data_IF_178459577522
#
_entry.id   IF_178459577522
#
_cell.length_a   1.000
_cell.length_b   1.000
_cell.length_c   1.000
_cell.angle_alpha   90.00
_cell.angle_beta   90.00
_cell.angle_gamma   90.00
#
_symmetry.space_group_name_H-M   'P 1'
#
loop_
_entity.id
_entity.type
_entity.pdbx_description
1 polymer ?
#
# COMPACT_ATOMS: atom_id res chain seq x y z
N UNK A 1 -6.52 2.71 -18.23
CA UNK A 1 -6.64 3.88 -18.20
C UNK A 1 -4.98 4.44 -17.41
N UNK A 2 -5.02 5.80 -18.14
CA UNK A 2 -3.50 6.38 -17.71
C UNK A 2 -3.60 6.77 -16.20
N UNK A 3 -2.42 6.33 -15.73
CA UNK A 3 -2.00 6.24 -14.83
C UNK A 3 -2.19 8.04 -13.79
N UNK A 4 -2.77 8.38 -13.24
CA UNK A 4 -3.55 9.71 -12.64
C UNK A 4 -2.30 9.39 -11.32
N UNK A 5 -1.14 10.22 -11.15
CA UNK A 5 -0.24 10.34 -9.93
C UNK A 5 -0.34 11.47 -8.84
N UNK A 6 -1.86 11.98 -9.29
CA UNK A 6 -2.18 13.12 -8.63
C UNK A 6 -3.13 12.24 -7.52
N UNK A 7 -4.51 11.53 -8.27
CA UNK A 7 -5.24 10.92 -7.67
C UNK A 7 -4.60 9.53 -7.12
N UNK A 8 -3.48 8.70 -7.42
CA UNK A 8 -3.35 7.51 -6.76
C UNK A 8 -2.26 8.26 -5.67
N UNK A 9 -1.55 9.21 -5.56
CA UNK A 9 -0.55 9.64 -3.89
C UNK A 9 -2.17 10.43 -3.52
N UNK A 10 -3.55 10.57 -3.48
CA UNK A 10 -4.62 11.09 -2.58
C UNK A 10 -4.90 9.78 -2.06
N UNK A 11 -5.35 8.92 -2.61
CA UNK A 11 -5.72 7.46 -2.36
C UNK A 11 -4.71 6.84 -1.30
N UNK A 12 -3.53 6.84 -1.90
CA UNK A 12 -2.57 6.38 -0.85
C UNK A 12 -2.56 7.12 0.90
N UNK A 13 -2.35 8.23 0.31
CA UNK A 13 -2.85 9.40 1.66
C UNK A 13 -4.24 8.46 2.57
N UNK A 14 -5.44 8.79 2.05
CA UNK A 14 -6.29 8.36 2.54
C UNK A 14 -6.36 6.87 3.09
N UNK A 15 -5.84 6.07 2.58
CA UNK A 15 -5.50 4.72 2.79
C UNK A 15 -4.37 4.23 3.96
N UNK A 16 -3.53 5.13 4.20
CA UNK A 16 -2.59 5.77 5.80
C UNK A 16 -2.92 6.07 6.92
N UNK A 17 -3.84 7.08 6.42
CA UNK A 17 -4.62 7.80 7.20
C UNK A 17 -5.76 6.41 8.13
N UNK A 18 -6.64 6.02 7.41
CA UNK A 18 -7.43 5.46 7.79
C UNK A 18 -6.69 3.91 8.38
N UNK A 19 -5.02 3.47 8.15
CA UNK A 19 -4.45 2.28 8.44
C UNK A 19 -4.18 3.04 10.40
N UNK A 20 -3.79 4.38 10.18
CA UNK A 20 -3.41 5.17 11.44
C UNK A 20 -4.69 5.03 12.76
N UNK A 21 -5.17 5.72 12.31
CA UNK A 21 -6.97 5.41 12.85
C UNK A 21 -7.19 3.84 13.46
N UNK A 22 -7.35 3.29 12.38
CA UNK A 22 -7.68 1.64 13.04
C UNK A 22 -6.62 0.86 13.63
N UNK A 23 -5.24 1.27 13.51
CA UNK A 23 -4.09 0.95 14.82
C UNK A 23 -4.25 1.87 15.53
N UNK A 24 -4.62 2.94 16.24
CA UNK A 24 -4.81 3.63 17.43
C UNK A 24 -5.87 3.20 17.78
N UNK A 25 -7.40 2.71 17.31
CA UNK A 25 -8.70 2.74 17.81
C UNK A 25 -8.51 1.27 18.27
N UNK A 26 -7.22 0.03 17.71
CA UNK A 26 -6.98 -1.03 17.91
C UNK A 26 -8.40 -1.95 17.52
N UNK A 27 -9.02 -1.38 16.18
CA UNK A 27 -10.11 -1.86 15.56
C UNK A 27 -9.97 -2.51 14.23
N UNK A 28 -11.05 -3.51 13.77
CA UNK A 28 -10.70 -3.69 12.33
C UNK A 28 -11.80 -3.02 11.50
N UNK A 29 -11.42 -2.69 10.35
CA UNK A 29 -11.91 -1.91 9.48
C UNK A 29 -13.58 -1.89 9.10
N UNK A 30 -14.25 -1.28 8.95
CA UNK A 30 -15.52 -1.13 8.43
C UNK A 30 -15.29 -1.80 6.93
N UNK A 31 -16.36 -1.74 5.95
CA UNK A 31 -16.35 -2.09 4.63
C UNK A 31 -16.13 -0.70 3.77
N UNK A 32 -16.67 -0.09 4.34
CA UNK A 32 -16.52 1.81 3.71
C UNK A 32 -14.56 2.05 4.32
N UNK A 33 -14.29 1.58 4.98
CA UNK A 33 -12.86 1.78 5.31
C UNK A 33 -11.67 0.64 4.78
N UNK A 34 -12.08 -0.38 4.60
CA UNK A 34 -11.59 -1.53 3.90
C UNK A 34 -11.36 -0.98 2.06
N UNK A 35 -12.43 -0.65 1.82
CA UNK A 35 -12.69 0.20 0.62
C UNK A 35 -11.98 0.88 0.32
N UNK A 36 -11.28 2.07 1.24
CA UNK A 36 -10.41 2.86 1.11
C UNK A 36 -9.17 2.48 1.01
N UNK A 37 -8.51 1.70 2.34
CA UNK A 37 -7.67 0.49 2.00
C UNK A 37 -6.97 -0.02 0.60
N UNK A 38 -8.48 -0.81 0.08
CA UNK A 38 -8.27 -1.55 -1.41
C UNK A 38 -7.55 -0.56 -2.33
N UNK A 39 -7.73 0.46 -2.16
CA UNK A 39 -7.21 1.78 -3.15
C UNK A 39 -6.26 1.95 -2.98
N UNK A 40 -4.95 1.77 -1.83
CA UNK A 40 -3.68 1.93 -1.52
C UNK A 40 -3.10 1.31 -2.94
N UNK A 41 -1.91 1.80 -3.85
CA UNK A 41 -1.46 1.11 -4.68
C UNK A 41 0.14 1.32 -4.47
N UNK A 42 0.63 1.69 -3.31
CA UNK A 42 1.92 2.03 -3.00
C UNK A 42 2.35 3.20 -4.00
N UNK A 43 3.95 3.59 -3.85
CA UNK A 43 4.86 4.07 -4.01
C UNK A 43 5.65 3.99 -5.91
N UNK A 44 5.68 3.07 -6.55
CA UNK A 44 6.37 2.89 -7.46
C UNK A 44 6.36 3.67 -8.61
N UNK A 45 5.03 4.24 -8.99
CA UNK A 45 4.84 5.15 -9.77
C UNK A 45 5.01 6.49 -9.53
N UNK A 46 5.22 6.57 -8.17
CA UNK A 46 4.99 8.17 -7.09
C UNK A 46 6.24 8.39 -7.23
N UNK A 47 7.13 8.58 -7.98
CA UNK A 47 8.54 8.78 -7.74
C UNK A 47 8.75 10.33 -7.21
N UNK A 48 7.59 11.09 -6.72
CA UNK A 48 7.44 12.66 -6.21
C UNK A 48 7.97 12.19 -4.81
N UNK A 49 7.75 11.27 -4.12
CA UNK A 49 8.02 11.15 -2.43
C UNK A 49 9.61 11.16 -2.21
N UNK A 50 10.42 10.99 -3.14
CA UNK A 50 11.96 11.00 -3.01
C UNK A 50 12.14 12.56 -2.88
N UNK A 51 11.51 13.80 -3.82
CA UNK A 51 11.69 14.68 -3.35
C UNK A 51 11.83 15.23 -1.86
N UNK A 52 12.57 16.83 -1.57
CA UNK A 52 12.00 17.12 -0.48
C UNK A 52 11.08 17.77 -0.01
N UNK A 53 10.71 17.68 0.81
CA UNK A 53 8.71 18.29 0.78
C UNK A 53 8.77 18.31 2.58
N UNK A 54 9.90 19.11 3.04
CA UNK A 54 10.07 19.09 4.40
C UNK A 54 9.36 20.70 4.64
N UNK A 55 9.82 21.76 4.14
CA UNK A 55 8.76 23.15 4.31
C UNK A 55 8.39 23.53 2.93
N UNK A 56 7.25 24.24 3.02
CA UNK A 56 7.02 25.18 1.96
C UNK A 56 8.05 25.49 0.48
N UNK A 57 9.03 26.25 1.56
CA UNK A 57 9.96 26.65 0.47
C UNK A 57 10.80 25.30 -0.34
N UNK A 58 10.90 24.17 -0.55
CA UNK A 58 11.07 22.76 -1.11
C UNK A 58 10.44 23.08 -2.01
N UNK A 59 9.39 23.83 -2.51
CA UNK A 59 8.74 23.62 -3.78
C UNK A 59 9.64 24.21 -4.99
N UNK A 60 10.38 25.31 -4.60
CA UNK A 60 11.37 25.89 -5.49
C UNK A 60 12.07 24.62 -6.15
N UNK A 61 12.57 23.68 -5.38
CA UNK A 61 13.02 22.37 -5.89
C UNK A 61 12.82 21.16 -6.89
N UNK A 62 11.31 21.35 -7.04
CA UNK A 62 10.57 20.23 -7.65
C UNK A 62 10.34 21.21 -9.21
N UNK A 63 10.52 20.07 -10.14
CA UNK A 63 10.03 20.37 -11.19
C UNK A 63 8.27 20.87 -11.74
N UNK A 64 8.44 21.78 -12.11
CA UNK A 64 7.17 22.53 -12.83
C UNK A 64 5.95 21.52 -12.89
N UNK A 65 6.47 20.40 -13.46
CA UNK A 65 5.52 18.88 -13.74
C UNK A 65 4.75 18.68 -12.59
N UNK A 66 5.40 18.34 -11.51
CA UNK A 66 5.34 17.55 -10.26
C UNK A 66 4.61 18.67 -9.00
N UNK A 67 4.86 20.16 -9.47
CA UNK A 67 4.41 20.77 -8.51
C UNK A 67 3.17 20.54 -7.85
N UNK A 68 1.69 20.29 -8.82
CA UNK A 68 1.09 19.70 -8.38
C UNK A 68 0.65 18.91 -7.18
N UNK A 69 1.92 17.55 -7.07
CA UNK A 69 1.56 17.11 -6.33
C UNK A 69 2.62 17.80 -4.95
N UNK A 70 3.24 18.15 -4.68
CA UNK A 70 4.31 18.80 -3.56
C UNK A 70 3.01 19.42 -2.64
N UNK A 71 1.75 19.92 -2.42
CA UNK A 71 1.32 19.91 -1.34
C UNK A 71 0.81 18.78 -0.98
N UNK A 72 -0.08 17.29 -1.58
CA UNK A 72 0.09 16.52 -1.02
C UNK A 72 1.11 15.77 -0.65
N UNK A 73 2.42 15.77 -0.83
CA UNK A 73 3.48 14.82 -0.35
C UNK A 73 4.06 15.15 0.57
N UNK A 74 3.79 16.97 1.14
CA UNK A 74 3.74 17.18 2.30
C UNK A 74 3.10 16.83 3.37
N UNK A 75 1.91 16.85 2.82
CA UNK A 75 1.10 16.12 3.69
C UNK A 75 0.89 14.85 4.01
N UNK A 76 1.52 13.53 3.06
CA UNK A 76 2.10 12.38 3.76
C UNK A 76 2.56 12.84 4.76
N UNK A 77 3.82 13.43 4.42
CA UNK A 77 5.39 13.54 5.68
C UNK A 77 4.31 14.06 6.61
N UNK A 78 3.39 15.04 7.20
CA UNK A 78 3.01 15.52 7.86
C UNK A 78 2.24 13.96 8.70
N UNK A 79 1.42 13.74 7.91
CA UNK A 79 0.51 12.35 8.69
C UNK A 79 1.43 11.26 9.09
N UNK A 80 2.42 11.09 8.35
CA UNK A 80 3.65 10.03 8.96
C UNK A 80 3.91 10.69 10.24
N UNK A 81 4.96 11.33 10.27
CA UNK A 81 5.38 12.08 11.39
C UNK A 81 4.47 12.18 12.57
N UNK A 82 3.11 12.62 12.58
CA UNK A 82 2.05 12.97 13.56
C UNK A 82 1.48 11.86 13.87
N UNK A 83 1.70 10.77 13.26
CA UNK A 83 1.50 9.02 13.60
C UNK A 83 2.85 8.18 13.82
N UNK A 84 3.62 9.00 14.09
CA UNK A 84 4.86 8.41 14.47
C UNK A 84 5.53 8.77 16.03
N UNK A 85 6.22 8.24 17.03
CA UNK A 85 6.35 7.94 18.38
C UNK A 85 7.45 9.16 18.56
N UNK A 86 8.12 9.16 17.29
CA UNK A 86 9.96 10.03 17.35
C UNK A 86 10.41 10.06 16.02
N UNK A 87 11.19 10.72 15.82
CA UNK A 87 11.56 11.06 14.58
C UNK A 87 12.55 10.11 14.05
N UNK A 88 12.71 8.81 14.62
CA UNK A 88 13.20 7.84 14.51
C UNK A 88 12.60 6.85 13.56
N UNK A 89 11.27 6.68 14.35
CA UNK A 89 10.61 6.04 13.78
C UNK A 89 9.71 6.92 12.39
N UNK A 90 9.62 8.19 12.21
CA UNK A 90 9.00 8.90 11.18
C UNK A 90 10.52 8.84 10.39
N UNK A 91 11.49 8.60 10.38
CA UNK A 91 12.61 8.39 9.45
C UNK A 91 12.43 6.76 9.00
N UNK A 92 12.44 6.05 9.79
CA UNK A 92 12.38 4.44 9.48
C UNK A 92 11.03 4.29 8.26
N UNK A 93 9.90 5.05 8.65
CA UNK A 93 8.40 4.78 7.70
C UNK A 93 9.05 5.53 6.21
N UNK A 94 9.66 6.89 6.29
CA UNK A 94 10.00 7.53 5.41
C UNK A 94 10.75 6.34 4.12
N UNK A 95 11.83 6.39 4.86
CA UNK A 95 13.29 5.47 4.37
C UNK A 95 12.46 3.71 3.68
N UNK A 96 11.60 3.26 4.56
CA UNK A 96 11.08 2.20 4.05
C UNK A 96 10.03 2.86 2.83
N UNK A 97 9.51 3.92 2.58
CA UNK A 97 8.36 4.12 1.74
C UNK A 97 9.95 4.61 0.37
N UNK A 98 10.70 5.11 0.60
CA UNK A 98 11.43 5.55 -0.59
C UNK A 98 12.14 4.24 -0.98
N UNK A 99 12.66 3.55 -0.41
CA UNK A 99 13.25 2.14 -1.04
C UNK A 99 12.10 1.01 -1.69
N UNK A 100 10.79 1.14 -1.40
CA UNK A 100 9.71 0.52 -2.24
C UNK A 100 9.85 0.98 -3.76
N UNK A 101 9.99 2.34 -3.74
CA UNK A 101 9.79 3.44 -4.98
C UNK A 101 10.48 2.54 -5.88
N UNK A 102 11.31 2.25 -6.05
CA UNK A 102 12.33 1.58 -6.89
C UNK A 102 11.87 -0.11 -7.56
N UNK A 103 10.95 -1.18 -6.34
CA UNK A 103 10.92 -2.40 -6.57
C UNK A 103 9.41 -2.61 -6.45
N UNK A 104 8.42 -1.52 -6.07
CA UNK A 104 6.94 -1.58 -5.56
C UNK A 104 6.17 -1.78 -7.43
N UNK A 105 6.44 -2.97 -8.10
CA UNK A 105 5.91 -3.53 -9.23
C UNK A 105 4.59 -3.80 -8.95
N UNK A 106 3.88 -3.30 -9.38
CA UNK A 106 2.06 -3.28 -9.62
C UNK A 106 1.66 -4.59 -10.37
N UNK A 107 1.23 -5.60 -9.90
CA UNK A 107 0.52 -6.94 -10.37
C UNK A 107 -0.75 -6.67 -10.97
N UNK A 108 -1.54 -6.25 -12.37
CA UNK A 108 -2.55 -6.22 -12.24
C UNK A 108 -3.41 -7.72 -12.20
N UNK A 109 -4.55 -7.03 -11.62
CA UNK A 109 -5.67 -8.06 -11.26
C UNK A 109 -5.94 -9.22 -11.96
N UNK A 110 -6.23 -8.58 -13.66
CA UNK A 110 -6.09 -9.68 -14.23
C UNK A 110 -5.45 -10.49 -14.28
N UNK A 111 -4.48 -10.25 -14.71
CA UNK A 111 -2.65 -11.38 -14.11
C UNK A 111 -3.14 -12.13 -13.23
N UNK A 112 -3.23 -11.78 -12.08
CA UNK A 112 -3.35 -12.63 -10.67
C UNK A 112 -4.68 -13.51 -10.69
N UNK A 113 -5.80 -13.45 -11.29
CA UNK A 113 -7.35 -13.93 -11.58
C UNK A 113 -6.66 -14.80 -12.39
N UNK A 114 -5.94 -14.62 -13.73
CA UNK A 114 -6.03 -15.66 -14.90
C UNK A 114 -5.18 -16.55 -13.96
N UNK A 115 -4.30 -16.69 -13.53
CA UNK A 115 -3.09 -17.42 -12.73
C UNK A 115 -4.05 -18.52 -11.75
N UNK A 116 -4.99 -17.60 -10.82
CA UNK A 116 -5.80 -18.46 -10.16
C UNK A 116 -6.53 -19.45 -10.76
N UNK A 117 -7.67 -18.71 -11.41
CA UNK A 117 -8.21 -19.34 -12.85
C UNK A 117 -7.92 -20.19 -13.37
N UNK A 118 -6.89 -20.53 -13.71
CA UNK A 118 -6.12 -21.62 -14.82
C UNK A 118 -5.71 -22.86 -13.36
N UNK A 119 -4.97 -22.36 -12.33
CA UNK A 119 -5.29 -23.36 -11.71
C UNK A 119 -6.15 -24.12 -10.86
N UNK A 120 -6.98 -23.75 -10.53
CA UNK A 120 -8.80 -24.09 -10.01
C UNK A 120 -8.92 -24.51 -11.33
N UNK A 121 -8.54 -24.47 -12.78
CA UNK A 121 -9.52 -25.20 -13.72
C UNK A 121 -8.65 -26.76 -14.01
N UNK A 122 -7.33 -26.58 -13.73
CA UNK A 122 -6.85 -27.91 -13.46
C UNK A 122 -6.97 -28.91 -11.76
N UNK A 123 -7.91 -28.30 -11.18
CA UNK A 123 -8.56 -28.89 -10.12
C UNK A 123 -7.26 -28.49 -8.74
N UNK A 124 -6.06 -27.70 -9.43
CA UNK A 124 -5.07 -27.67 -8.24
C UNK A 124 -5.63 -26.43 -7.12
N UNK A 125 -5.72 -26.89 -6.21
CA UNK A 125 -6.60 -25.65 -4.69
C UNK A 125 -5.41 -26.10 -3.67
N UNK A 126 -4.57 -24.93 -3.46
CA UNK A 126 -3.65 -25.01 -2.57
C UNK A 126 -4.12 -25.06 -0.79
N UNK A 127 -3.57 -25.84 -0.01
CA UNK A 127 -4.76 -25.97 1.40
C UNK A 127 -3.60 -24.80 2.28
N UNK A 128 -2.15 -24.03 1.29
CA UNK A 128 -1.21 -23.59 2.21
C UNK A 128 -0.71 -22.67 1.24
N UNK A 129 -0.76 -21.22 1.23
CA UNK A 129 0.06 -19.84 0.38
C UNK A 129 1.23 -19.24 1.11
N UNK A 130 2.36 -19.10 0.75
CA UNK A 130 2.78 -18.23 1.13
C UNK A 130 2.92 -17.09 -0.38
N UNK A 131 2.77 -15.42 0.32
CA UNK A 131 3.27 -14.60 -1.07
C UNK A 131 4.42 -13.73 -0.24
N UNK A 132 5.70 -13.76 -0.70
CA UNK A 132 6.57 -13.11 -0.16
C UNK A 132 6.80 -11.70 0.12
N UNK A 133 6.02 -11.21 -1.48
CA UNK A 133 5.64 -9.93 -1.38
C UNK A 133 4.47 -9.29 -1.85
N UNK A 134 3.07 -9.38 -0.66
CA UNK A 134 1.99 -9.10 -0.97
C UNK A 134 1.61 -8.33 -1.41
N UNK A 135 2.26 -6.88 -1.16
CA UNK A 135 2.12 -5.36 -1.22
C UNK A 135 0.67 -5.06 -0.73
N UNK A 136 -0.58 -4.97 -1.16
CA UNK A 136 -2.29 -5.28 -0.70
C UNK A 136 -2.67 -6.68 -0.75
N UNK A 137 -1.79 -7.76 -1.15
CA UNK A 137 -2.74 -9.07 -1.09
C UNK A 137 -3.40 -9.15 -2.44
N UNK A 138 -3.28 -8.62 -3.60
CA UNK A 138 -4.04 -8.96 -4.78
C UNK A 138 -3.84 -10.42 -5.61
N UNK A 139 -2.91 -10.78 -4.93
CA UNK A 139 -2.70 -12.80 -5.07
C UNK A 139 -3.64 -13.16 -4.50
N UNK A 140 -3.83 -12.75 -2.69
CA UNK A 140 -4.08 -13.64 -1.59
C UNK A 140 -5.46 -13.06 -2.31
N UNK A 141 -6.30 -12.32 -2.17
CA UNK A 141 -7.86 -12.13 -3.09
C UNK A 141 -7.98 -12.70 -3.76
N UNK A 142 -6.93 -13.53 -5.24
CA UNK A 142 -7.00 -14.24 -6.05
C UNK A 142 -7.64 -15.37 -6.10
N UNK A 143 -6.18 -16.23 -4.83
CA UNK A 143 -6.31 -17.59 -4.66
C UNK A 143 -7.43 -17.77 -3.41
N UNK A 144 -7.82 -16.78 -2.82
CA UNK A 144 -9.22 -17.13 -1.88
C UNK A 144 -10.43 -17.40 -2.66
N UNK A 145 -10.73 -16.98 -3.74
CA UNK A 145 -11.67 -17.48 -4.34
C UNK A 145 -11.71 -18.50 -4.68
N UNK A 146 -11.07 -19.25 -5.06
CA UNK A 146 -10.97 -20.82 -5.40
C UNK A 146 -10.39 -21.43 -4.30
N UNK A 147 -9.97 -21.29 -2.88
CA UNK A 147 -9.47 -21.66 -1.56
C UNK A 147 -9.85 -21.06 -0.69
N UNK A 148 -11.24 -20.61 -0.36
CA UNK A 148 -11.22 -20.05 0.58
C UNK A 148 -10.62 -20.21 2.17
N UNK A 149 -10.26 -21.55 2.75
CA UNK A 149 -9.69 -22.42 3.07
C UNK A 149 -8.66 -22.33 3.48
N UNK A 150 -7.85 -21.86 2.45
CA UNK A 150 -6.08 -21.98 2.62
C UNK A 150 -5.68 -20.82 4.15
N UNK A 151 -4.44 -21.42 4.20
CA UNK A 151 -4.15 -20.73 4.98
C UNK A 151 -3.11 -19.98 4.57
N UNK A 152 -3.07 -18.88 4.36
CA UNK A 152 -2.27 -17.62 3.61
C UNK A 152 -1.08 -16.85 4.90
N UNK A 153 0.06 -17.21 4.46
CA UNK A 153 1.13 -16.52 4.96
C UNK A 153 1.83 -15.49 3.92
N UNK A 154 1.23 -14.02 4.71
CA UNK A 154 1.62 -12.79 3.83
C UNK A 154 3.00 -11.72 4.17
N UNK A 155 3.78 -11.72 3.39
CA UNK A 155 4.82 -10.84 3.91
C UNK A 155 4.73 -9.71 2.58
N UNK A 156 5.17 -8.41 3.63
CA UNK A 156 5.56 -7.21 2.82
C UNK A 156 6.70 -6.30 4.00
N UNK A 157 7.74 -5.71 2.55
CA UNK A 157 8.81 -5.25 3.95
C UNK A 157 8.61 -3.91 3.50
N UNK A 158 7.55 -3.49 2.98
CA UNK A 158 7.04 -1.67 3.12
C UNK A 158 6.31 -1.92 3.82
N UNK A 159 6.76 -0.91 5.50
CA UNK A 159 6.27 -1.29 6.61
C UNK A 159 4.45 -0.33 6.84
N UNK A 160 4.49 0.54 5.78
CA UNK A 160 2.95 1.29 5.65
C UNK A 160 2.12 0.20 5.18
N UNK A 161 2.42 -0.44 3.76
CA UNK A 161 1.99 -1.46 3.29
C UNK A 161 2.21 -2.53 3.90
N UNK A 162 2.81 -3.02 4.75
CA UNK A 162 2.18 -3.91 5.90
C UNK A 162 1.29 -3.87 6.41
N UNK A 163 1.25 -2.31 7.26
CA UNK A 163 0.07 -2.06 8.01
C UNK A 163 -1.06 -2.27 7.18
N UNK A 164 -1.18 -2.01 6.22
CA UNK A 164 -2.34 -1.95 5.31
C UNK A 164 -3.04 -3.22 4.75
N UNK A 165 -1.88 -3.76 4.71
CA UNK A 165 -1.88 -5.80 4.46
C UNK A 165 -2.46 -6.05 5.52
N UNK A 166 -1.93 -5.89 6.61
CA UNK A 166 -2.83 -6.50 8.00
C UNK A 166 -4.08 -6.29 8.35
N UNK A 167 -4.69 -4.87 8.00
CA UNK A 167 -6.06 -4.47 8.35
C UNK A 167 -7.06 -5.23 6.92
N UNK A 168 -6.33 -5.18 6.19
CA UNK A 168 -7.13 -6.05 4.76
C UNK A 168 -7.53 -7.67 5.11
N UNK A 169 -6.46 -7.71 5.63
CA UNK A 169 -6.91 -9.31 6.28
C UNK A 169 -6.19 -9.78 7.48
N UNK A 170 -7.04 -9.54 8.30
CA UNK A 170 -6.75 -9.92 10.01
C UNK A 170 -6.45 -10.85 10.21
N UNK A 171 -7.12 -11.91 9.69
CA UNK A 171 -7.23 -13.46 10.17
C UNK A 171 -6.14 -14.14 9.46
N UNK A 172 -5.10 -13.73 8.46
CA UNK A 172 -3.98 -14.34 8.30
C UNK A 172 -2.91 -13.74 8.25
N UNK A 173 -1.66 -14.52 8.36
CA UNK A 173 -0.45 -14.60 8.76
C UNK A 173 0.45 -13.42 8.09
#
# INVERSE_FOLDING_TARGET
MAFNRKQKLRDNIEAIRTAFILDRENRTATTEERAILQRYCGFGGLKCILNPAKELTDAVRWAKSDLELFAPTVELHRLIRENSKDETEYKRFVDSLKASVLTAFYTPKEITDTIADVLADYSVRPARMLEPSAGVGVFVDSMLRHSPNADVMAFEKDLLTGTILRHLYPDQK
#
